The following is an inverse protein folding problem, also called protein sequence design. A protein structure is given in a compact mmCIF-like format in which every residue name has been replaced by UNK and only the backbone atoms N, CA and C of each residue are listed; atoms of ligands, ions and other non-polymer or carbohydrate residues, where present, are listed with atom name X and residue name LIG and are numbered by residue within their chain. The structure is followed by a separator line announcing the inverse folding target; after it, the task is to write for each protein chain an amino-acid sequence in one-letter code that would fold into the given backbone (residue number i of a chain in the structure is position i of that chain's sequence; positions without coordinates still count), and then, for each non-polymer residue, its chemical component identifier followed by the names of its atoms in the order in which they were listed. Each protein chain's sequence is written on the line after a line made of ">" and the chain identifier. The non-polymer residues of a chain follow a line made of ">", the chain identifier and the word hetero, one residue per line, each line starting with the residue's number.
data_IF_680395327926
#
_entry.id   IF_680395327926
#
_cell.length_a   1.000
_cell.length_b   1.000
_cell.length_c   1.000
_cell.angle_alpha   90.00
_cell.angle_beta   90.00
_cell.angle_gamma   90.00
#
_symmetry.space_group_name_H-M   'P 1'
#
loop_
_entity.id
_entity.type
_entity.pdbx_description
1 polymer ?
#
# COMPACT_ATOMS: atom_id res chain seq x y z
N UNK A 1 11.61 -10.05 -2.67
CA UNK A 1 11.47 -11.39 -1.45
C UNK A 1 11.34 -11.29 -0.19
N UNK A 2 12.58 -10.58 0.20
CA UNK A 2 12.76 -10.90 1.54
C UNK A 2 12.01 -9.66 2.31
N UNK A 3 11.27 -8.54 1.82
CA UNK A 3 10.79 -7.60 2.71
C UNK A 3 9.32 -7.81 2.65
N UNK A 4 8.70 -8.85 1.32
CA UNK A 4 7.49 -9.42 1.37
C UNK A 4 7.42 -10.71 2.14
N UNK A 5 7.98 -11.05 2.91
CA UNK A 5 8.22 -12.20 3.98
C UNK A 5 7.92 -11.70 5.39
N UNK A 6 8.50 -10.18 5.68
CA UNK A 6 9.02 -10.06 6.56
C UNK A 6 7.38 -8.84 6.96
N UNK A 7 7.03 -8.47 5.96
CA UNK A 7 5.27 -8.01 5.96
C UNK A 7 4.35 -8.68 6.55
N UNK A 8 4.31 -9.85 5.41
CA UNK A 8 3.65 -10.88 6.26
C UNK A 8 4.02 -11.95 7.46
N UNK A 9 5.29 -11.75 7.54
CA UNK A 9 5.02 -12.36 9.09
C UNK A 9 5.04 -11.29 10.24
N UNK A 10 4.57 -9.88 10.20
CA UNK A 10 4.70 -9.19 11.34
C UNK A 10 3.08 -9.23 11.32
N UNK A 11 2.41 -9.35 10.36
CA UNK A 11 0.76 -9.53 9.70
C UNK A 11 0.57 -10.58 10.42
N UNK A 12 1.02 -11.70 10.54
CA UNK A 12 0.94 -13.35 10.65
C UNK A 12 0.94 -13.29 11.92
N UNK A 13 2.26 -12.64 12.61
CA UNK A 13 2.13 -12.18 14.33
C UNK A 13 1.28 -11.68 14.99
N UNK A 14 1.02 -10.61 14.28
CA UNK A 14 -0.09 -9.90 14.68
C UNK A 14 -1.64 -10.25 14.77
N UNK A 15 -1.83 -10.99 13.61
CA UNK A 15 -3.07 -12.08 14.05
C UNK A 15 -3.12 -12.85 14.60
N UNK A 16 -2.31 -13.69 15.36
CA UNK A 16 -1.61 -14.64 16.03
C UNK A 16 -2.24 -14.38 17.56
N UNK A 17 -2.57 -12.62 17.72
CA UNK A 17 -2.28 -12.23 18.93
C UNK A 17 -4.00 -12.47 19.46
N UNK A 18 -4.67 -12.67 19.07
CA UNK A 18 -6.16 -13.79 19.06
C UNK A 18 -6.80 -12.68 19.31
N UNK A 19 -7.38 -10.93 18.90
CA UNK A 19 -8.00 -10.14 19.10
C UNK A 19 -8.57 -9.43 17.93
N UNK A 20 -8.29 -9.39 17.02
CA UNK A 20 -8.60 -8.88 15.64
C UNK A 20 -9.06 -10.07 14.66
N UNK A 21 -10.48 -9.99 14.32
CA UNK A 21 -11.00 -10.57 13.17
C UNK A 21 -10.17 -10.67 11.65
N UNK A 22 -9.82 -11.43 11.24
CA UNK A 22 -8.81 -11.48 9.67
C UNK A 22 -9.37 -10.39 8.49
N UNK A 23 -10.72 -10.47 8.81
CA UNK A 23 -11.43 -9.35 8.22
C UNK A 23 -11.15 -7.72 8.18
N UNK A 24 -10.89 -7.34 9.52
CA UNK A 24 -10.24 -6.09 9.55
C UNK A 24 -8.73 -5.67 9.36
N UNK A 25 -7.72 -7.20 9.49
CA UNK A 25 -6.81 -6.73 8.48
C UNK A 25 -6.47 -6.73 7.04
N UNK A 26 -7.52 -7.50 6.43
CA UNK A 26 -7.39 -7.39 4.93
C UNK A 26 -7.94 -6.17 4.74
N UNK A 27 -9.16 -5.19 5.20
CA UNK A 27 -9.51 -3.83 5.18
C UNK A 27 -8.08 -2.95 4.78
N UNK A 28 -7.15 -3.30 6.24
CA UNK A 28 -6.32 -2.24 7.06
C UNK A 28 -5.26 -2.49 6.06
N UNK A 29 -4.97 -3.36 5.34
CA UNK A 29 -3.56 -3.64 4.71
C UNK A 29 -3.33 -3.88 3.28
N UNK A 30 -2.41 -3.45 2.49
CA UNK A 30 -2.13 -3.25 1.04
C UNK A 30 -1.34 -4.30 1.15
N UNK A 31 -1.76 -5.92 0.88
CA UNK A 31 -1.17 -6.94 1.20
C UNK A 31 -1.11 -7.71 -0.83
N UNK A 32 0.37 -8.12 -0.77
CA UNK A 32 -0.12 -8.89 -2.30
C UNK A 32 -0.89 -9.38 -2.55
N UNK A 33 -1.97 -9.54 -3.66
CA UNK A 33 -2.15 -8.78 -4.83
C UNK A 33 -2.48 -7.36 -4.24
N UNK A 34 -1.89 -6.03 -3.66
CA UNK A 34 -2.93 -5.29 -3.52
C UNK A 34 -3.72 -4.52 -4.20
N UNK A 35 -3.90 -4.53 -5.32
CA UNK A 35 -4.88 -4.11 -5.96
C UNK A 35 -5.29 -5.23 -6.81
N UNK A 36 -6.33 -5.36 -7.29
CA UNK A 36 -7.29 -6.21 -8.15
C UNK A 36 -6.61 -5.99 -9.90
N UNK A 37 -7.01 -7.17 -10.53
CA UNK A 37 -6.61 -7.21 -12.05
C UNK A 37 -7.19 -5.50 -12.62
N UNK A 38 -7.74 -5.16 -12.48
CA UNK A 38 -8.52 -3.86 -12.95
C UNK A 38 -8.08 -2.51 -11.97
N UNK A 39 -7.32 -2.88 -11.41
CA UNK A 39 -5.59 -1.63 -10.85
C UNK A 39 -6.50 -0.77 -9.70
N UNK A 40 -8.01 -1.65 -9.04
CA UNK A 40 -8.34 -1.04 -8.07
C UNK A 40 -8.36 -2.27 -6.88
N UNK A 41 -8.40 -1.30 -5.52
CA UNK A 41 -8.50 -1.90 -4.25
C UNK A 41 -9.89 -1.39 -3.68
N UNK A 42 -10.67 -2.84 -3.02
CA UNK A 42 -12.16 -2.49 -2.97
C UNK A 42 -12.30 -1.97 -1.54
N UNK A 43 -11.29 -1.64 -0.52
CA UNK A 43 -11.17 -0.79 0.61
C UNK A 43 -9.88 1.01 0.35
N UNK A 44 -9.72 0.84 -0.55
CA UNK A 44 -8.41 2.07 -0.56
C UNK A 44 -8.97 2.86 -1.76
N UNK A 45 -8.69 4.08 -1.89
CA UNK A 45 -8.97 5.56 -2.89
C UNK A 45 -7.44 5.61 -3.53
N UNK A 46 -6.73 5.66 -4.22
CA UNK A 46 -5.89 6.35 -4.99
C UNK A 46 -6.01 7.55 -5.23
N UNK A 47 -5.72 8.78 -5.49
CA UNK A 47 -6.23 10.26 -5.91
C UNK A 47 -4.43 10.63 -6.23
N UNK A 48 -4.79 12.25 -7.50
CA UNK A 48 -3.81 12.61 -7.68
C UNK A 48 -2.78 11.33 -8.74
N UNK A 49 -1.68 11.56 -8.19
CA UNK A 49 0.01 11.65 -9.38
C UNK A 49 0.02 10.35 -8.58
N UNK A 50 -0.33 8.95 -9.03
CA UNK A 50 0.31 7.54 -8.36
C UNK A 50 0.17 7.04 -9.95
N UNK A 51 0.97 5.79 -9.49
CA UNK A 51 1.29 4.62 -10.46
C UNK A 51 1.30 3.85 -9.48
N UNK A 52 0.34 2.19 -10.15
CA UNK A 52 0.35 1.30 -8.89
C UNK A 52 1.13 0.04 -10.56
N UNK A 53 1.98 -0.59 -9.45
CA UNK A 53 2.82 -1.52 -9.71
C UNK A 53 2.71 -3.04 -9.08
N UNK A 54 1.77 -4.14 -9.98
CA UNK A 54 1.92 -5.00 -8.98
C UNK A 54 1.95 -6.49 -10.01
N UNK A 55 3.57 -7.09 -9.57
CA UNK A 55 3.80 -8.09 -10.78
C UNK A 55 4.04 -9.22 -9.37
N UNK A 56 4.46 -10.44 -9.81
CA UNK A 56 4.55 -11.82 -8.51
C UNK A 56 5.72 -11.08 -7.78
N UNK A 57 6.98 -10.53 -8.39
CA UNK A 57 7.96 -10.49 -7.55
C UNK A 57 8.10 -8.94 -6.87
N UNK A 58 7.42 -7.56 -7.57
CA UNK A 58 7.43 -6.53 -6.64
C UNK A 58 5.38 -6.23 -6.86
N UNK A 59 5.41 -5.51 -5.62
CA UNK A 59 3.95 -5.06 -5.32
C UNK A 59 4.00 -3.34 -4.82
N UNK A 60 4.36 -2.33 -5.61
CA UNK A 60 3.62 -1.40 -4.44
C UNK A 60 2.98 -0.17 -4.80
N UNK A 61 2.67 1.14 -4.40
CA UNK A 61 2.18 2.54 -5.12
C UNK A 61 3.06 3.17 -5.15
N UNK A 62 3.61 3.72 -6.18
CA UNK A 62 4.42 4.95 -6.27
C UNK A 62 3.48 6.11 -6.44
N UNK A 63 3.43 6.87 -4.73
CA UNK A 63 2.72 8.17 -4.89
C UNK A 63 3.97 9.09 -4.82
N UNK A 64 3.78 10.34 -6.10
CA UNK A 64 4.38 11.36 -6.34
C UNK A 64 5.34 11.03 -7.27
N UNK A 65 5.75 11.82 -8.34
CA UNK A 65 6.94 11.83 -9.10
C UNK A 65 8.21 12.84 -8.78
N UNK A 66 9.47 12.67 -9.68
CA UNK A 66 10.23 14.17 -9.48
C UNK A 66 10.40 15.12 -10.10
N UNK A 67 8.77 15.40 -10.27
CA UNK A 67 8.14 16.58 -10.83
C UNK A 67 7.70 17.59 -9.76
N UNK A 68 7.96 19.04 -9.99
CA UNK A 68 7.23 20.11 -8.93
C UNK A 68 5.88 19.50 -8.63
N UNK A 69 5.33 19.74 -7.88
CA UNK A 69 3.85 19.85 -7.46
C UNK A 69 3.42 18.59 -8.02
N UNK A 70 4.15 17.50 -7.82
CA UNK A 70 3.36 15.94 -7.63
C UNK A 70 2.64 15.67 -6.51
N UNK A 71 1.39 15.51 -6.25
CA UNK A 71 0.83 14.45 -5.09
C UNK A 71 -0.07 13.54 -5.37
N UNK A 72 0.75 12.47 -4.55
CA UNK A 72 -0.20 11.67 -4.79
C UNK A 72 -1.07 11.14 -3.01
N UNK A 73 -2.09 10.85 -3.41
CA UNK A 73 -2.69 10.64 -1.99
C UNK A 73 -3.14 9.04 -2.09
N UNK A 74 -3.00 8.21 -0.70
CA UNK A 74 -3.83 6.61 -0.59
C UNK A 74 -4.54 6.97 0.70
N UNK A 75 -5.93 6.80 0.44
CA UNK A 75 -7.06 6.71 1.52
C UNK A 75 -7.60 5.55 1.83
N UNK A 76 -8.46 5.12 3.09
CA UNK A 76 -9.14 4.47 3.18
C UNK A 76 -10.53 4.65 2.83
N UNK A 77 -11.49 3.61 2.18
CA UNK A 77 -12.92 4.28 2.37
C UNK A 77 -13.84 4.05 2.79
N UNK A 78 -13.62 3.43 4.05
CA UNK A 78 -14.14 3.49 5.71
C UNK A 78 -13.38 4.04 6.53
N UNK A 79 -13.99 4.95 7.35
CA UNK A 79 -14.18 5.25 8.71
C UNK A 79 -13.45 4.25 9.40
N UNK A 80 -12.21 4.67 10.34
CA UNK A 80 -11.71 3.51 11.00
C UNK A 80 -12.10 3.79 12.43
N UNK A 81 -13.15 3.30 13.38
CA UNK A 81 -13.39 3.43 14.72
C UNK A 81 -12.82 2.17 15.51
N UNK A 82 -11.82 2.54 15.98
CA UNK A 82 -10.84 1.37 16.75
C UNK A 82 -10.27 2.68 18.32
N UNK A 83 -10.48 1.89 19.21
CA UNK A 83 -9.70 3.02 20.12
C UNK A 83 -8.29 2.79 20.40
N UNK A 84 -7.67 1.99 19.70
CA UNK A 84 -6.23 1.80 19.58
C UNK A 84 -5.83 0.66 18.50
N UNK A 85 -4.81 1.59 17.81
CA UNK A 85 -4.27 0.73 16.67
C UNK A 85 -2.98 1.16 16.17
N UNK A 86 -1.90 0.16 15.25
CA UNK A 86 -0.80 0.27 14.89
C UNK A 86 -0.80 0.38 13.49
N UNK A 87 -0.02 1.37 12.36
CA UNK A 87 0.16 1.38 11.72
C UNK A 87 1.48 1.29 11.02
N UNK A 88 1.80 0.31 10.36
CA UNK A 88 3.56 0.03 10.05
C UNK A 88 3.11 0.18 8.22
N UNK A 89 4.08 1.54 7.85
CA UNK A 89 4.06 1.71 6.83
C UNK A 89 5.76 1.53 5.83
N UNK A 90 5.98 0.67 5.17
CA UNK A 90 6.94 0.69 4.34
C UNK A 90 6.95 1.58 2.94
N UNK A 91 8.05 1.98 3.13
CA UNK A 91 8.04 3.30 1.84
C UNK A 91 9.43 3.31 1.40
N UNK A 92 10.23 3.74 0.07
CA UNK A 92 11.13 3.91 -0.26
C UNK A 92 10.99 5.40 -1.01
N UNK A 93 12.12 5.84 -0.68
CA UNK A 93 12.48 7.43 -1.62
C UNK A 93 13.53 6.85 -2.66
N UNK A 94 13.18 6.92 -4.11
CA UNK A 94 14.57 7.01 -4.61
C UNK A 94 14.59 8.49 -5.89
N UNK A 95 15.50 9.27 -6.13
CA UNK A 95 15.79 9.87 -7.01
C UNK A 95 15.71 9.10 -8.03
N UNK A 96 14.82 10.05 -9.19
CA UNK A 96 14.30 9.45 -10.44
C UNK A 96 15.23 9.89 -11.18
N UNK A 97 16.27 8.99 -11.59
CA UNK A 97 17.64 8.76 -12.01
C UNK A 97 16.93 8.72 -13.64
N UNK A 98 15.72 10.33 -14.06
CA UNK A 98 16.00 9.85 -15.65
C UNK A 98 14.38 9.89 -16.23
N UNK A 99 14.01 10.70 -17.44
CA UNK A 99 13.91 9.63 -18.57
C UNK A 99 11.77 9.94 -18.61
N UNK A 100 11.00 10.28 -17.97
CA UNK A 100 10.06 10.65 -18.24
C UNK A 100 9.67 11.87 -19.43
N UNK A 101 9.63 11.53 -20.94
CA UNK A 101 8.88 12.56 -21.71
C UNK A 101 7.69 12.58 -21.34
N UNK A 102 7.15 13.63 -21.82
CA UNK A 102 6.06 15.07 -21.48
C UNK A 102 5.16 13.96 -22.26
N UNK A 103 3.63 13.71 -21.60
CA UNK A 103 2.63 13.24 -22.27
C UNK A 103 1.79 13.94 -22.37
#
# INVERSE_FOLDING_TARGET
>A
PILHLRGMLALAAYAKSGQMETQFLERMSLLHPHVAENGRNPFYIFEGNYIIFTRTRRDYTQLCYSRPNSMGLLKTRDQIKTRSFKIIVEFQVTPASGGGRDL
#
